data_IF_873886426570
#
_entry.id   IF_873886426570
#
_cell.length_a   1.000
_cell.length_b   1.000
_cell.length_c   1.000
_cell.angle_alpha   90.00
_cell.angle_beta   90.00
_cell.angle_gamma   90.00
#
_symmetry.space_group_name_H-M   'P 1'
#
loop_
_entity.id
_entity.type
_entity.pdbx_description
1 polymer ?
#
# COMPACT_ATOMS: atom_id res chain seq x y z
N UNK A 1 -20.47 -8.41 -8.44
CA UNK A 1 -18.87 -8.01 -8.81
C UNK A 1 -18.67 -7.38 -10.35
N UNK A 2 -18.67 -6.10 -10.50
CA UNK A 2 -18.22 -5.56 -11.52
C UNK A 2 -17.07 -5.45 -11.84
N UNK A 3 -16.54 -5.11 -13.00
CA UNK A 3 -14.74 -5.66 -13.56
C UNK A 3 -14.40 -4.34 -13.09
N UNK A 4 -14.57 -3.71 -12.62
CA UNK A 4 -14.20 -2.41 -11.89
C UNK A 4 -14.27 -2.32 -10.56
N UNK A 5 -14.66 -2.67 -9.65
CA UNK A 5 -14.88 -3.52 -8.45
C UNK A 5 -13.86 -4.82 -8.21
N UNK A 6 -13.72 -5.86 -9.34
CA UNK A 6 -12.51 -6.33 -9.28
C UNK A 6 -11.32 -6.19 -9.46
N UNK A 7 -10.73 -5.12 -10.34
CA UNK A 7 -9.89 -4.42 -10.55
C UNK A 7 -9.02 -3.63 -9.17
N UNK A 8 -10.34 -2.82 -8.66
CA UNK A 8 -10.09 -2.10 -7.53
C UNK A 8 -9.25 -2.78 -6.24
N UNK A 9 -10.31 -4.17 -5.77
CA UNK A 9 -9.69 -5.28 -5.22
C UNK A 9 -8.77 -5.92 -5.32
N UNK A 10 -8.17 -6.59 -6.57
CA UNK A 10 -6.66 -6.81 -7.24
C UNK A 10 -6.10 -5.64 -6.50
N UNK A 11 -5.93 -4.10 -6.95
CA UNK A 11 -5.28 -3.08 -6.08
C UNK A 11 -4.90 -3.46 -4.99
N UNK A 12 -6.09 -3.69 -4.43
CA UNK A 12 -6.05 -3.31 -2.66
C UNK A 12 -4.90 -4.39 -2.04
N UNK A 13 -5.58 -5.99 -2.75
CA UNK A 13 -4.62 -7.26 -2.53
C UNK A 13 -3.08 -6.86 -2.74
N UNK A 14 -3.16 -6.23 -3.37
CA UNK A 14 -1.51 -5.96 -4.04
C UNK A 14 -0.82 -4.98 -2.91
N UNK A 15 -1.61 -4.00 -2.69
CA UNK A 15 -1.24 -3.33 -1.72
C UNK A 15 -0.51 -3.90 -0.45
N UNK A 16 -1.25 -4.34 0.03
CA UNK A 16 -1.31 -5.22 1.00
C UNK A 16 -0.30 -6.64 0.78
N UNK A 17 -0.12 -7.05 0.78
CA UNK A 17 0.81 -7.91 0.07
C UNK A 17 1.93 -7.39 0.13
N UNK A 18 2.42 -6.42 -1.03
CA UNK A 18 3.80 -5.67 -0.70
C UNK A 18 4.02 -4.95 0.42
N UNK A 19 3.32 -4.40 1.39
CA UNK A 19 3.30 -3.82 2.63
C UNK A 19 3.90 -5.31 3.56
N UNK A 20 3.02 -6.06 3.44
CA UNK A 20 4.03 -7.10 3.91
C UNK A 20 5.67 -7.39 3.64
N UNK A 21 5.67 -7.68 1.99
CA UNK A 21 7.08 -7.83 2.04
C UNK A 21 8.18 -6.54 2.28
N UNK A 22 7.81 -5.16 2.46
CA UNK A 22 8.41 -4.14 3.18
C UNK A 22 8.53 -4.20 4.14
N UNK A 23 7.37 -4.83 5.23
CA UNK A 23 7.69 -4.96 6.98
C UNK A 23 8.78 -5.93 6.72
N UNK A 24 8.83 -7.44 6.07
CA UNK A 24 9.73 -8.18 6.37
C UNK A 24 11.04 -7.28 5.50
N UNK A 25 11.15 -6.51 5.11
CA UNK A 25 12.37 -6.15 4.49
C UNK A 25 12.82 -5.58 5.79
N UNK A 26 12.14 -4.87 6.34
CA UNK A 26 12.78 -3.53 7.52
C UNK A 26 12.62 -4.18 8.63
N UNK A 27 11.80 -5.51 9.17
CA UNK A 27 12.22 -6.12 10.25
C UNK A 27 13.84 -6.62 10.68
N UNK A 28 13.94 -7.07 8.76
CA UNK A 28 15.81 -7.74 8.52
C UNK A 28 17.21 -6.57 8.79
N UNK A 29 16.43 -5.45 9.27
CA UNK A 29 17.93 -4.60 8.84
C UNK A 29 18.15 -4.26 10.59
N UNK A 30 19.68 -4.63 10.36
CA UNK A 30 20.50 -4.92 11.61
C UNK A 30 20.57 -3.89 12.73
N UNK A 31 19.85 -2.73 12.91
CA UNK A 31 18.60 -2.18 13.99
C UNK A 31 17.86 -3.35 14.28
N UNK A 32 17.20 -3.77 13.92
CA UNK A 32 15.94 -4.79 14.53
C UNK A 32 16.44 -6.20 14.54
N UNK A 33 17.27 -6.88 13.84
CA UNK A 33 18.20 -7.95 13.85
C UNK A 33 17.50 -8.93 15.34
N UNK A 34 17.41 -8.16 16.51
CA UNK A 34 17.26 -8.80 17.44
C UNK A 34 15.57 -9.13 17.74
N UNK A 35 15.36 -10.76 17.87
CA UNK A 35 14.06 -10.96 17.37
C UNK A 35 13.03 -10.09 18.28
N UNK A 36 13.13 -9.60 19.24
CA UNK A 36 12.25 -8.79 20.42
C UNK A 36 12.37 -7.19 19.10
N UNK A 37 13.25 -6.92 18.31
CA UNK A 37 12.59 -5.68 17.79
C UNK A 37 12.41 -5.90 16.20
N UNK A 38 12.48 -7.43 15.50
CA UNK A 38 12.03 -7.79 14.15
C UNK A 38 10.60 -7.32 14.36
N UNK A 39 9.52 -7.91 15.23
CA UNK A 39 8.20 -7.72 15.24
C UNK A 39 8.04 -5.84 14.88
N UNK A 40 9.14 -4.77 15.72
CA UNK A 40 8.40 -3.46 16.11
C UNK A 40 8.47 -3.22 14.49
N UNK A 41 9.82 -3.97 13.85
CA UNK A 41 10.72 -3.21 12.81
C UNK A 41 9.32 -3.55 11.77
N UNK A 42 9.19 -4.59 11.42
CA UNK A 42 8.12 -5.49 10.82
C UNK A 42 6.92 -4.39 11.03
N UNK A 43 6.09 -4.25 11.58
CA UNK A 43 5.15 -3.75 12.06
C UNK A 43 5.00 -2.01 11.15
N UNK A 44 5.99 -1.49 11.66
CA UNK A 44 6.26 -0.44 11.37
C UNK A 44 6.46 -0.12 10.16
N UNK A 45 7.28 -1.10 9.12
CA UNK A 45 7.82 -1.19 8.07
C UNK A 45 6.34 -1.58 7.08
N UNK A 46 5.45 -2.38 7.39
CA UNK A 46 3.90 -2.66 6.92
C UNK A 46 2.92 -1.63 7.28
N UNK A 47 2.81 -0.96 8.42
CA UNK A 47 1.83 0.46 8.22
C UNK A 47 2.09 1.33 7.81
N UNK A 48 3.22 1.89 7.91
CA UNK A 48 3.85 3.11 6.77
C UNK A 48 3.87 2.63 5.03
N UNK A 49 4.25 1.80 4.47
CA UNK A 49 4.01 1.20 3.49
C UNK A 49 2.70 1.38 3.07
N UNK A 50 1.96 0.74 3.81
CA UNK A 50 0.02 0.20 3.46
C UNK A 50 -0.33 1.79 3.61
N UNK A 51 -0.24 2.97 4.26
CA UNK A 51 -0.47 4.17 4.10
C UNK A 51 -0.08 4.96 3.04
N UNK A 52 1.41 4.63 3.01
CA UNK A 52 2.08 5.54 1.64
C UNK A 52 1.27 5.07 0.36
N UNK A 53 1.27 3.42 0.13
CA UNK A 53 0.82 2.94 -1.04
C UNK A 53 -0.77 3.27 -1.37
N UNK A 54 -1.36 2.79 -0.20
CA UNK A 54 -2.38 3.54 -0.43
C UNK A 54 -3.00 4.76 -0.81
N UNK A 55 -2.54 5.69 -0.21
CA UNK A 55 -2.54 7.17 -0.30
C UNK A 55 -2.16 7.52 -1.81
N UNK A 56 -1.24 6.84 -2.13
CA UNK A 56 -0.89 7.18 -3.35
C UNK A 56 -2.05 6.80 -4.87
N UNK A 57 -2.65 5.63 -4.49
CA UNK A 57 -2.94 5.18 -4.96
C UNK A 57 -4.79 5.63 -5.37
N UNK A 58 -5.03 6.20 -3.99
CA UNK A 58 -6.12 7.47 -4.03
C UNK A 58 -6.45 8.12 -4.26
N UNK A 59 -4.94 9.09 -4.45
CA UNK A 59 -4.91 10.50 -5.03
C UNK A 59 -4.84 10.25 -6.77
N UNK A 60 -4.20 9.29 -7.28
CA UNK A 60 -4.28 9.30 -8.43
C UNK A 60 -5.59 8.77 -9.05
N UNK A 61 -6.52 7.86 -8.04
CA UNK A 61 -8.04 7.85 -8.72
C UNK A 61 -8.50 9.15 -8.49
N UNK A 62 -8.08 9.82 -7.93
CA UNK A 62 -9.30 11.17 -7.49
C UNK A 62 -9.08 12.22 -8.81
N UNK A 63 -7.27 12.17 -8.99
CA UNK A 63 -6.79 12.64 -9.79
C UNK A 63 -7.43 12.52 -11.06
N UNK A 64 -7.56 11.25 -11.55
CA UNK A 64 -8.22 10.43 -12.86
C UNK A 64 -9.37 10.83 -13.09
N UNK A 65 -10.60 10.94 -12.05
CA UNK A 65 -11.55 10.96 -11.99
C UNK A 65 -12.41 12.51 -12.46
N UNK A 66 -10.59 13.07 -11.84
CA UNK A 66 -11.58 15.02 -11.75
C UNK A 66 -10.89 15.48 -13.31
N UNK A 67 -9.90 14.74 -14.25
CA UNK A 67 -8.86 14.48 -15.51
C UNK A 67 -10.43 13.78 -16.42
N UNK A 68 -11.16 13.00 -16.12
CA UNK A 68 -11.82 12.49 -16.92
C UNK A 68 -13.19 13.38 -16.61
N UNK A 69 -13.77 13.90 -15.69
CA UNK A 69 -15.10 14.71 -15.83
C UNK A 69 -15.07 16.17 -16.09
N UNK A 70 -13.51 16.43 -16.47
CA UNK A 70 -12.94 18.04 -17.21
C UNK A 70 -13.39 17.90 -18.66
N UNK A 71 -12.94 16.52 -19.04
CA UNK A 71 -13.01 15.95 -20.65
C UNK A 71 -14.16 15.94 -21.20
N UNK A 72 -15.09 15.64 -20.60
CA UNK A 72 -16.66 15.23 -20.49
C UNK A 72 -17.80 16.42 -20.75
N UNK A 73 -16.92 17.43 -20.28
CA UNK A 73 -17.60 19.04 -20.58
C UNK A 73 -17.17 20.02 -21.58
#
# INVERSE_FOLDING_TARGET
MSQNERIETGIIIAILALSVIIGIIVGRQEEWIAPRNFTAGYMVGSLTSIIILFSIYRSISIIAKMLNKKRSV
#
